data_IF_529427162374
#
_entry.id   IF_529427162374
#
_cell.length_a   1.000
_cell.length_b   1.000
_cell.length_c   1.000
_cell.angle_alpha   90.00
_cell.angle_beta   90.00
_cell.angle_gamma   90.00
#
_symmetry.space_group_name_H-M   'P 1'
#
loop_
_entity.id
_entity.type
_entity.pdbx_description
1 polymer ?
#
# COMPACT_ATOMS: atom_id res chain seq x y z
N UNK A 1 -19.43 51.79 -35.91
CA UNK A 1 -20.62 52.23 -36.30
C UNK A 1 -21.11 51.61 -37.46
N UNK A 2 -21.69 50.31 -37.48
CA UNK A 2 -22.17 49.82 -39.02
C UNK A 2 -21.55 49.31 -39.94
N UNK A 3 -21.39 48.27 -40.46
CA UNK A 3 -22.06 46.95 -40.74
C UNK A 3 -21.86 45.79 -41.67
N UNK A 4 -22.13 45.07 -42.32
CA UNK A 4 -22.35 43.72 -43.53
C UNK A 4 -20.98 42.62 -43.06
N UNK A 5 -21.23 41.30 -43.20
CA UNK A 5 -22.76 41.19 -43.76
C UNK A 5 -22.63 39.37 -43.57
N UNK A 6 -23.38 38.56 -43.76
CA UNK A 6 -23.73 37.10 -43.40
C UNK A 6 -22.99 36.90 -45.11
N UNK A 7 -22.53 35.16 -45.26
CA UNK A 7 -23.13 34.19 -45.99
C UNK A 7 -22.70 32.91 -45.53
N UNK A 8 -24.06 31.85 -45.72
CA UNK A 8 -23.96 30.44 -45.78
C UNK A 8 -23.39 29.86 -46.89
N UNK A 9 -23.34 28.69 -46.65
CA UNK A 9 -23.02 27.18 -47.47
C UNK A 9 -22.50 26.36 -47.02
N UNK A 10 -22.94 25.19 -46.13
CA UNK A 10 -23.77 23.95 -46.79
C UNK A 10 -23.31 23.14 -47.86
N UNK A 11 -23.33 21.86 -47.23
CA UNK A 11 -23.53 20.46 -47.97
C UNK A 11 -22.07 20.47 -49.27
N UNK A 12 -21.45 18.95 -48.89
CA UNK A 12 -21.74 17.91 -49.76
C UNK A 12 -20.65 16.62 -49.25
N UNK A 13 -21.57 15.25 -49.08
CA UNK A 13 -20.89 14.03 -48.76
C UNK A 13 -20.65 13.33 -50.31
N UNK A 14 -19.45 12.68 -50.72
CA UNK A 14 -20.12 10.85 -50.11
C UNK A 14 -19.17 10.07 -49.57
N UNK A 15 -19.70 8.92 -49.63
CA UNK A 15 -18.89 7.68 -48.90
C UNK A 15 -18.25 7.00 -50.18
N UNK A 16 -17.22 6.01 -49.27
CA UNK A 16 -17.27 4.87 -49.41
C UNK A 16 -16.08 3.91 -50.16
N UNK A 17 -15.30 3.16 -49.31
CA UNK A 17 -14.40 2.01 -49.99
C UNK A 17 -13.90 1.68 -51.23
N UNK A 18 -12.64 1.11 -51.16
CA UNK A 18 -11.63 -0.38 -51.54
C UNK A 18 -10.61 -0.04 -51.24
N UNK A 19 -10.11 -1.70 -50.96
CA UNK A 19 -8.84 -2.09 -50.53
C UNK A 19 -7.91 -2.11 -51.52
N UNK A 20 -6.95 -1.87 -51.63
CA UNK A 20 -5.61 -2.60 -52.14
C UNK A 20 -4.32 -2.75 -51.84
N UNK A 21 -3.81 -3.86 -51.30
CA UNK A 21 -2.67 -4.53 -51.33
C UNK A 21 -2.07 -5.02 -52.59
N UNK A 22 -0.72 -5.04 -52.90
CA UNK A 22 0.31 -6.22 -53.39
C UNK A 22 1.46 -6.59 -52.68
N UNK A 23 1.55 -7.50 -52.52
CA UNK A 23 2.82 -8.78 -52.64
C UNK A 23 2.75 -9.83 -52.95
N UNK A 24 3.55 -10.38 -54.04
CA UNK A 24 3.44 -11.57 -54.53
C UNK A 24 4.25 -12.74 -53.89
N UNK A 25 4.36 -14.07 -54.68
CA UNK A 25 5.68 -15.40 -54.19
C UNK A 25 5.93 -15.99 -52.90
N UNK A 26 5.85 -17.22 -52.83
CA UNK A 26 5.61 -18.35 -53.90
C UNK A 26 5.65 -19.57 -53.05
N UNK A 27 4.98 -19.81 -54.07
CA UNK A 27 4.42 -21.47 -53.60
C UNK A 27 5.62 -22.74 -54.11
N UNK A 28 5.01 -24.20 -52.99
CA UNK A 28 5.94 -25.31 -53.31
C UNK A 28 7.21 -26.17 -52.68
N UNK A 29 7.46 -26.71 -52.45
CA UNK A 29 8.11 -28.31 -52.88
C UNK A 29 7.26 -29.03 -51.81
N UNK A 30 7.01 -30.63 -52.17
CA UNK A 30 6.35 -31.52 -51.36
C UNK A 30 7.56 -32.55 -51.77
N UNK A 31 7.46 -33.75 -50.52
CA UNK A 31 7.35 -35.11 -50.46
C UNK A 31 7.79 -35.49 -49.06
N UNK A 32 6.52 -36.32 -48.52
CA UNK A 32 7.03 -37.84 -48.57
C UNK A 32 7.62 -38.45 -47.54
N UNK A 33 7.51 -39.66 -46.74
CA UNK A 33 6.31 -40.80 -46.99
C UNK A 33 6.53 -41.31 -45.31
N UNK A 34 5.34 -42.17 -44.94
CA UNK A 34 5.07 -42.93 -44.16
C UNK A 34 3.89 -43.14 -43.14
N UNK A 35 2.89 -43.77 -43.11
CA UNK A 35 2.41 -44.01 -41.87
C UNK A 35 3.23 -45.04 -40.60
N UNK A 36 2.83 -45.65 -39.51
CA UNK A 36 1.47 -46.00 -39.35
C UNK A 36 0.63 -45.83 -38.06
N UNK A 37 -0.73 -46.81 -38.09
CA UNK A 37 -1.35 -46.97 -37.15
C UNK A 37 -1.40 -47.17 -35.82
N UNK A 38 -2.28 -46.08 -34.71
CA UNK A 38 -2.93 -47.18 -33.51
C UNK A 38 -4.49 -46.31 -33.10
N UNK A 39 -5.06 -46.95 -33.19
CA UNK A 39 -6.56 -46.85 -32.59
C UNK A 39 -6.45 -46.74 -31.41
N UNK A 40 -7.59 -45.56 -30.30
CA UNK A 40 -8.09 -46.00 -29.43
C UNK A 40 -9.05 -44.73 -29.15
N UNK A 41 -10.28 -45.10 -29.23
CA UNK A 41 -11.67 -45.38 -28.02
C UNK A 41 -11.98 -43.96 -27.46
N UNK A 42 -13.02 -43.79 -28.28
CA UNK A 42 -13.92 -42.60 -27.48
C UNK A 42 -15.46 -43.41 -26.81
N UNK A 43 -15.49 -43.43 -26.17
CA UNK A 43 -17.06 -42.99 -25.14
C UNK A 43 -16.97 -43.15 -23.46
N UNK A 44 -17.85 -42.60 -23.43
CA UNK A 44 -18.06 -42.48 -21.92
C UNK A 44 -19.02 -42.89 -20.78
N UNK A 45 -18.79 -42.80 -19.53
CA UNK A 45 -20.12 -42.94 -18.57
C UNK A 45 -19.28 -42.62 -17.02
N UNK A 46 -19.70 -42.52 -15.82
CA UNK A 46 -21.40 -42.06 -15.54
C UNK A 46 -21.22 -41.87 -14.42
N UNK A 47 -21.99 -41.31 -13.54
CA UNK A 47 -23.08 -41.54 -11.88
C UNK A 47 -21.54 -41.42 -10.75
N UNK A 48 -21.59 -40.65 -10.05
CA UNK A 48 -22.07 -40.90 -8.74
C UNK A 48 -23.06 -39.51 -7.84
N UNK A 49 -24.46 -39.32 -7.76
CA UNK A 49 -25.01 -38.54 -6.88
C UNK A 49 -24.25 -38.87 -5.03
N UNK A 50 -23.96 -38.22 -4.49
CA UNK A 50 -23.66 -38.53 -2.90
C UNK A 50 -24.40 -37.15 -2.36
N UNK A 51 -25.52 -36.62 -2.02
CA UNK A 51 -26.35 -35.82 -1.39
C UNK A 51 -25.84 -35.84 0.13
N UNK A 52 -25.70 -34.71 1.12
CA UNK A 52 -25.18 -34.74 2.41
C UNK A 52 -26.15 -33.59 3.00
N UNK A 53 -26.77 -34.22 3.75
CA UNK A 53 -28.09 -34.00 4.65
C UNK A 53 -27.66 -32.67 6.19
N UNK A 54 -28.56 -31.66 6.11
CA UNK A 54 -28.21 -30.92 6.48
C UNK A 54 -28.98 -31.43 8.06
N UNK A 55 -27.80 -30.90 9.13
CA UNK A 55 -28.57 -31.10 10.44
C UNK A 55 -27.82 -29.87 11.66
N UNK A 56 -29.25 -28.93 11.07
CA UNK A 56 -29.34 -28.16 12.44
C UNK A 56 -29.78 -28.91 13.31
N UNK A 57 -28.88 -28.74 14.61
CA UNK A 57 -29.41 -28.77 15.87
C UNK A 57 -29.11 -27.44 16.77
N UNK A 58 -30.40 -26.84 17.53
CA UNK A 58 -30.88 -26.29 18.24
C UNK A 58 -30.62 -26.62 19.86
N UNK A 59 -29.81 -26.04 20.98
CA UNK A 59 -29.79 -26.17 22.08
C UNK A 59 -29.12 -24.99 22.85
N UNK A 60 -29.58 -23.60 23.22
CA UNK A 60 -30.43 -23.50 24.17
C UNK A 60 -29.59 -23.98 25.70
N UNK A 61 -29.22 -23.04 25.90
CA UNK A 61 -29.13 -22.90 27.82
C UNK A 61 -28.38 -21.23 28.47
N UNK A 62 -29.00 -20.68 29.53
CA UNK A 62 -28.82 -19.76 30.19
C UNK A 62 -27.81 -18.39 29.75
N UNK A 63 -29.15 -16.92 29.52
CA UNK A 63 -29.20 -16.46 30.73
C UNK A 63 -28.05 -15.72 32.12
N UNK A 64 -28.21 -14.70 32.19
CA UNK A 64 -27.56 -13.39 32.92
C UNK A 64 -26.07 -13.36 32.34
N UNK A 65 -25.52 -11.81 32.40
CA UNK A 65 -26.00 -10.82 33.05
C UNK A 65 -25.61 -9.48 32.08
N UNK A 66 -26.59 -8.41 31.67
CA UNK A 66 -25.61 -7.08 31.38
C UNK A 66 -26.36 -5.82 32.54
N UNK A 67 -25.55 -5.50 33.11
CA UNK A 67 -25.52 -3.74 33.95
C UNK A 67 -24.06 -3.63 34.81
N UNK A 68 -24.16 -2.61 33.79
CA UNK A 68 -24.04 -1.21 33.98
C UNK A 68 -23.05 -1.23 35.41
N UNK A 69 -21.40 -0.32 35.20
CA UNK A 69 -20.72 0.51 35.84
C UNK A 69 -20.74 1.88 35.47
N UNK A 70 -21.63 2.54 36.34
CA UNK A 70 -21.09 4.02 36.65
C UNK A 70 -19.99 4.51 37.28
N UNK A 71 -19.84 5.75 36.48
CA UNK A 71 -18.76 6.59 37.22
C UNK A 71 -19.04 6.81 38.50
N UNK A 72 -18.14 6.97 39.33
CA UNK A 72 -17.99 8.25 40.03
C UNK A 72 -16.23 9.09 40.69
N UNK A 73 -15.89 9.90 40.13
CA UNK A 73 -15.30 11.01 40.80
C UNK A 73 -15.21 10.75 42.41
N UNK A 74 -14.16 10.98 43.59
CA UNK A 74 -14.28 11.43 44.47
C UNK A 74 -12.62 11.86 44.41
N UNK A 75 -12.03 13.13 44.37
CA UNK A 75 -10.93 14.21 44.68
C UNK A 75 -10.26 13.99 46.07
N UNK A 76 -8.94 13.90 46.45
CA UNK A 76 -8.13 14.32 46.97
C UNK A 76 -7.72 14.52 48.25
N UNK A 77 -6.82 15.04 49.07
CA UNK A 77 -5.91 15.39 49.81
C UNK A 77 -4.85 14.73 50.35
N UNK A 78 -3.26 14.56 49.84
CA UNK A 78 -2.10 15.25 50.84
C UNK A 78 -1.43 14.81 51.91
N UNK A 79 -0.13 14.89 52.04
CA UNK A 79 0.70 15.00 52.79
C UNK A 79 1.49 13.52 52.47
N UNK A 80 2.81 14.08 52.33
CA UNK A 80 4.20 14.18 52.96
C UNK A 80 4.60 13.15 54.44
N UNK A 81 6.19 12.93 54.07
CA UNK A 81 7.24 12.34 55.35
C UNK A 81 7.14 10.72 55.05
N UNK A 82 8.36 10.56 54.34
CA UNK A 82 9.72 10.97 54.74
C UNK A 82 9.99 9.76 55.80
N UNK A 83 11.14 9.05 55.70
CA UNK A 83 12.43 8.36 56.59
C UNK A 83 11.69 6.66 57.21
N UNK A 84 12.90 5.52 56.58
CA UNK A 84 13.92 4.95 56.65
C UNK A 84 13.68 4.28 58.18
N UNK A 85 14.39 3.23 58.26
CA UNK A 85 15.29 2.40 58.78
C UNK A 85 14.78 1.62 59.69
N UNK A 86 14.72 0.10 59.20
CA UNK A 86 15.85 -0.93 59.84
C UNK A 86 15.67 -1.35 61.40
N UNK A 87 16.58 -2.70 61.49
CA UNK A 87 16.72 -3.96 62.52
C UNK A 87 14.95 -4.39 62.78
N UNK A 88 15.13 -5.66 63.52
CA UNK A 88 16.69 -6.31 63.59
C UNK A 88 15.78 -7.98 63.96
N UNK A 89 16.93 -9.09 63.97
CA UNK A 89 16.59 -10.00 64.67
C UNK A 89 15.57 -11.32 64.09
N UNK A 90 16.00 -12.52 63.71
CA UNK A 90 16.48 -13.42 64.43
C UNK A 90 15.47 -14.34 65.40
N UNK A 91 15.10 -15.48 65.55
CA UNK A 91 16.05 -16.55 65.37
C UNK A 91 15.40 -17.68 64.91
N UNK A 92 15.52 -18.96 64.74
CA UNK A 92 15.96 -21.03 65.20
C UNK A 92 13.63 -21.47 64.98
N UNK A 93 14.22 -22.26 64.61
CA UNK A 93 14.88 -23.51 64.71
C UNK A 93 14.19 -25.16 63.69
N UNK A 94 15.50 -26.09 64.31
CA UNK A 94 15.47 -27.42 63.44
C UNK A 94 14.20 -28.23 62.93
N UNK A 95 14.46 -29.06 61.70
CA UNK A 95 15.70 -29.82 61.39
C UNK A 95 15.67 -31.08 60.49
N UNK A 96 16.23 -31.95 60.38
CA UNK A 96 17.40 -32.94 60.38
C UNK A 96 17.19 -33.66 58.38
N UNK A 97 18.60 -33.59 58.21
CA UNK A 97 19.04 -34.60 57.20
C UNK A 97 19.43 -36.47 57.64
N UNK A 98 19.75 -36.92 56.69
CA UNK A 98 20.67 -37.04 55.60
C UNK A 98 20.66 -38.29 54.55
N UNK A 99 21.65 -38.23 53.56
CA UNK A 99 22.29 -38.96 52.84
C UNK A 99 23.51 -38.55 52.07
N UNK A 100 24.83 -38.88 51.93
CA UNK A 100 25.65 -39.07 51.07
C UNK A 100 25.86 -39.26 49.71
N UNK A 101 26.63 -39.03 48.81
CA UNK A 101 27.39 -39.31 48.33
C UNK A 101 28.36 -38.12 47.32
N UNK A 102 29.98 -38.07 48.01
CA UNK A 102 30.45 -37.32 47.21
C UNK A 102 31.24 -37.72 45.59
N UNK A 103 31.57 -36.47 44.92
CA UNK A 103 32.38 -36.27 43.95
C UNK A 103 33.10 -35.08 44.14
N UNK A 104 34.24 -34.82 44.03
CA UNK A 104 35.26 -33.86 44.67
C UNK A 104 35.50 -33.26 42.85
N UNK A 105 35.97 -32.08 42.29
CA UNK A 105 36.59 -31.29 42.86
C UNK A 105 36.39 -29.53 42.59
N UNK A 106 36.57 -28.86 43.47
CA UNK A 106 37.85 -28.15 43.81
C UNK A 106 37.86 -26.87 42.74
N UNK A 107 37.49 -25.54 43.34
CA UNK A 107 37.64 -23.67 42.73
C UNK A 107 38.95 -23.60 43.06
N UNK A 108 39.31 -22.93 42.64
CA UNK A 108 40.96 -22.77 42.74
C UNK A 108 40.74 -21.26 42.43
N UNK A 109 40.93 -20.18 43.14
CA UNK A 109 40.59 -18.90 43.33
C UNK A 109 41.84 -18.56 42.84
N UNK A 110 42.44 -17.76 41.74
CA UNK A 110 43.50 -17.04 41.14
C UNK A 110 43.45 -15.29 41.64
N UNK A 111 44.58 -15.28 42.30
CA UNK A 111 44.81 -13.37 42.32
C UNK A 111 45.72 -13.11 41.52
N UNK A 112 46.03 -12.15 41.06
CA UNK A 112 46.98 -11.66 39.73
C UNK A 112 47.76 -11.84 39.94
N UNK A 113 47.93 -12.03 38.56
CA UNK A 113 49.76 -12.19 37.72
C UNK A 113 50.29 -12.69 36.93
N UNK A 114 49.38 -13.02 35.94
CA UNK A 114 49.66 -13.35 34.70
C UNK A 114 49.38 -12.47 33.32
N UNK A 115 49.58 -11.63 32.57
CA UNK A 115 49.42 -11.79 31.11
C UNK A 115 48.84 -12.68 30.50
N UNK A 116 47.73 -12.58 29.48
CA UNK A 116 47.71 -13.58 28.69
C UNK A 116 45.91 -14.04 29.10
N UNK A 117 45.12 -13.03 28.33
CA UNK A 117 43.74 -13.41 28.67
C UNK A 117 42.91 -12.29 28.26
N UNK A 118 43.40 -11.16 27.55
CA UNK A 118 42.04 -10.22 28.32
C UNK A 118 41.80 -9.95 26.53
N UNK A 119 40.42 -10.41 26.12
CA UNK A 119 40.05 -10.02 24.92
C UNK A 119 40.21 -8.42 24.64
N UNK A 120 40.48 -8.65 23.42
CA UNK A 120 41.35 -7.40 22.70
C UNK A 120 40.31 -6.41 22.99
N UNK A 121 40.47 -5.43 24.16
CA UNK A 121 39.23 -4.00 24.37
C UNK A 121 39.41 -3.00 22.61
N UNK A 122 40.49 -3.49 21.72
CA UNK A 122 40.46 -2.67 20.70
C UNK A 122 39.76 -3.28 19.53
N UNK A 123 38.85 -4.33 19.77
CA UNK A 123 37.82 -5.29 19.07
C UNK A 123 36.17 -4.56 19.68
N UNK A 124 36.96 -3.83 20.16
CA UNK A 124 35.23 -3.47 20.56
C UNK A 124 35.21 -1.89 20.17
N UNK A 125 35.01 -1.48 18.50
CA UNK A 125 34.55 -0.79 18.15
C UNK A 125 33.05 -0.31 18.47
N UNK A 126 33.20 -0.22 19.50
CA UNK A 126 31.46 0.64 19.89
C UNK A 126 31.66 1.89 19.67
N UNK A 127 31.24 1.95 18.31
CA UNK A 127 31.07 3.45 18.06
C UNK A 127 29.49 3.09 18.65
N UNK A 128 29.25 4.00 19.53
CA UNK A 128 28.17 4.07 20.15
C UNK A 128 27.91 5.19 19.15
N UNK A 129 26.99 4.60 18.30
CA UNK A 129 25.62 5.72 17.61
C UNK A 129 25.55 6.51 18.98
N UNK A 130 25.93 7.91 19.42
CA UNK A 130 25.05 8.63 20.07
C UNK A 130 23.63 9.17 19.42
N UNK A 131 22.54 8.62 19.23
CA UNK A 131 21.37 8.95 19.12
C UNK A 131 21.08 10.02 20.65
N UNK A 132 20.92 11.37 19.44
CA UNK A 132 21.22 12.36 20.85
C UNK A 132 20.08 12.08 21.05
N UNK A 133 19.63 12.56 22.77
CA UNK A 133 18.63 12.74 23.64
C UNK A 133 17.39 13.42 23.36
N UNK A 134 16.59 12.96 23.04
CA UNK A 134 14.80 13.90 21.90
C UNK A 134 14.48 14.75 22.18
N UNK A 135 15.40 16.10 21.76
CA UNK A 135 14.87 17.49 22.24
C UNK A 135 13.67 17.19 21.18
N UNK A 136 12.19 17.56 22.28
CA UNK A 136 11.09 17.87 21.36
C UNK A 136 11.17 19.16 20.32
N UNK A 137 11.62 19.02 19.50
CA UNK A 137 11.49 20.25 18.59
C UNK A 137 12.55 20.12 17.53
N UNK A 138 13.51 19.28 16.98
CA UNK A 138 14.57 19.81 16.19
C UNK A 138 14.30 18.41 15.88
N UNK A 139 14.13 18.06 14.01
CA UNK A 139 14.20 17.49 13.23
C UNK A 139 15.86 16.72 13.61
N UNK A 140 15.87 15.26 13.65
CA UNK A 140 17.28 14.79 13.56
C UNK A 140 17.81 13.98 12.27
N UNK A 141 18.73 14.29 12.18
CA UNK A 141 18.94 13.63 10.57
C UNK A 141 19.65 11.97 11.32
N UNK A 142 19.03 11.29 9.77
CA UNK A 142 19.59 10.26 9.92
C UNK A 142 20.40 9.35 9.60
N UNK A 143 21.21 8.49 9.66
CA UNK A 143 22.15 7.75 8.79
C UNK A 143 21.85 6.19 7.93
N UNK A 144 21.49 6.26 6.85
CA UNK A 144 21.51 4.86 6.79
C UNK A 144 21.73 3.82 5.76
N UNK A 145 22.83 2.62 6.17
CA UNK A 145 23.68 2.08 5.14
C UNK A 145 22.71 2.25 3.50
N UNK A 146 23.58 2.36 2.67
CA UNK A 146 22.99 2.51 1.44
C UNK A 146 23.98 0.87 0.38
N UNK A 147 22.86 -0.44 0.08
CA UNK A 147 23.40 -1.26 -0.48
C UNK A 147 23.14 -1.34 -2.32
N UNK A 148 23.01 -2.53 -2.31
CA UNK A 148 23.10 -2.92 -3.97
C UNK A 148 22.30 -4.34 -4.06
N UNK A 149 21.81 -4.37 -5.26
CA UNK A 149 21.14 -5.68 -5.52
C UNK A 149 21.94 -7.39 -5.47
N UNK A 150 23.09 -6.96 -4.85
CA UNK A 150 23.96 -7.93 -4.43
C UNK A 150 23.70 -8.03 -3.06
N UNK A 151 23.03 -7.23 -2.00
CA UNK A 151 23.36 -7.24 -0.62
C UNK A 151 24.68 -6.55 -0.20
N UNK A 152 25.78 -5.39 -1.20
CA UNK A 152 26.70 -5.36 -0.84
C UNK A 152 26.65 -4.24 -0.10
N UNK A 153 27.45 -4.18 0.87
CA UNK A 153 27.25 -2.32 1.40
C UNK A 153 28.95 -1.16 0.78
N UNK A 154 27.98 -0.30 0.40
CA UNK A 154 28.87 0.70 -0.41
C UNK A 154 28.49 1.91 0.08
N UNK A 155 28.47 1.85 1.75
CA UNK A 155 28.61 2.70 2.98
C UNK A 155 27.50 3.56 3.53
N UNK A 156 27.52 4.83 3.73
CA UNK A 156 26.37 5.51 4.52
C UNK A 156 26.03 6.33 3.94
N UNK A 157 24.41 6.98 4.19
CA UNK A 157 24.55 8.15 3.68
C UNK A 157 23.17 8.64 4.29
N UNK A 158 23.48 10.15 4.51
CA UNK A 158 22.67 11.05 5.50
C UNK A 158 21.14 11.53 5.27
N UNK A 159 20.38 11.35 5.89
CA UNK A 159 19.01 11.51 5.73
C UNK A 159 18.04 12.83 6.45
N UNK A 160 17.80 13.88 6.01
CA UNK A 160 17.69 15.09 5.83
C UNK A 160 16.08 15.16 7.20
N UNK A 161 16.59 15.20 8.37
CA UNK A 161 15.51 14.96 9.46
C UNK A 161 14.12 15.70 9.23
N UNK A 162 14.68 16.67 8.12
CA UNK A 162 12.64 17.36 8.05
C UNK A 162 12.38 16.50 7.35
N UNK A 163 12.73 16.05 6.73
CA UNK A 163 11.92 14.71 5.76
C UNK A 163 11.12 13.25 6.11
N UNK A 164 12.72 13.00 6.69
CA UNK A 164 12.79 11.69 7.33
C UNK A 164 12.36 11.45 8.40
N UNK A 165 12.26 12.80 9.71
CA UNK A 165 11.96 12.63 10.73
C UNK A 165 10.68 13.37 11.33
N UNK A 166 9.55 13.59 10.27
CA UNK A 166 8.38 14.19 10.85
C UNK A 166 7.62 13.12 11.54
N UNK A 167 6.98 14.20 12.86
CA UNK A 167 5.83 13.36 13.36
C UNK A 167 5.14 12.88 12.83
N UNK A 168 4.10 11.00 13.34
CA UNK A 168 3.81 10.68 11.99
C UNK A 168 1.96 11.08 12.57
N UNK A 169 1.76 12.27 11.52
CA UNK A 169 -0.19 12.06 11.65
C UNK A 169 -0.78 12.00 10.96
N UNK A 170 -1.40 10.63 11.17
CA UNK A 170 -3.02 10.04 10.67
C UNK A 170 -3.75 10.62 9.72
N UNK A 171 -3.97 11.60 10.29
CA UNK A 171 -4.92 12.65 9.82
C UNK A 171 -4.61 13.26 8.29
N UNK A 172 -3.34 13.53 8.21
CA UNK A 172 -2.98 14.12 6.64
C UNK A 172 -2.54 13.04 6.02
N UNK A 173 -2.63 12.07 6.50
CA UNK A 173 -2.19 10.56 5.57
C UNK A 173 -3.65 10.83 4.88
N UNK A 174 -3.97 10.22 5.95
CA UNK A 174 -6.01 9.72 5.28
C UNK A 174 -6.29 11.02 4.09
N UNK A 175 -5.87 12.51 4.46
CA UNK A 175 -6.68 13.59 4.05
C UNK A 175 -6.10 13.37 2.51
N UNK A 176 -4.87 12.66 2.29
CA UNK A 176 -3.77 12.88 1.04
C UNK A 176 -3.93 11.43 0.27
N UNK A 177 -4.46 10.75 0.79
CA UNK A 177 -4.66 9.31 0.18
C UNK A 177 -6.58 9.36 -0.64
N UNK A 178 -7.35 9.98 0.72
CA UNK A 178 -8.72 10.14 0.13
C UNK A 178 -8.75 10.82 -1.09
N UNK A 179 -7.77 12.40 -1.00
CA UNK A 179 -7.61 13.16 -2.17
C UNK A 179 -7.49 12.34 -3.29
N UNK A 180 -5.93 11.86 -3.28
CA UNK A 180 -5.58 10.86 -4.51
C UNK A 180 -6.48 9.83 -5.40
N UNK A 181 -7.34 9.36 -4.35
CA UNK A 181 -8.27 8.45 -4.60
C UNK A 181 -9.48 8.94 -5.27
N UNK A 182 -10.23 9.93 -5.15
CA UNK A 182 -11.13 10.68 -5.35
C UNK A 182 -10.71 11.59 -6.44
N UNK A 183 -9.96 11.86 -7.06
CA UNK A 183 -9.34 12.63 -8.44
C UNK A 183 -8.79 11.17 -9.39
N UNK A 184 -8.48 10.18 -8.90
CA UNK A 184 -8.76 8.81 -9.50
C UNK A 184 -10.14 8.54 -10.77
N UNK A 185 -11.07 9.13 -9.99
CA UNK A 185 -12.55 8.78 -10.59
C UNK A 185 -13.14 9.71 -11.85
N UNK A 186 -13.13 8.47 -12.54
CA UNK A 186 -13.95 9.14 -13.73
C UNK A 186 -15.63 9.68 -14.13
N UNK A 187 -15.82 9.04 -13.18
CA UNK A 187 -17.22 9.22 -12.41
C UNK A 187 -18.65 9.55 -14.01
N UNK A 188 -18.00 8.36 -14.94
CA UNK A 188 -19.32 8.35 -16.33
C UNK A 188 -20.33 7.58 -15.78
N UNK A 189 -21.15 7.76 -14.45
CA UNK A 189 -22.11 6.91 -14.29
C UNK A 189 -23.48 7.92 -14.95
N UNK A 190 -24.28 8.06 -15.64
CA UNK A 190 -25.25 8.35 -15.90
C UNK A 190 -26.85 7.81 -15.97
N UNK A 191 -27.93 8.15 -14.87
CA UNK A 191 -29.68 7.73 -15.56
C UNK A 191 -30.29 8.40 -16.70
N UNK A 192 -31.26 8.13 -17.17
CA UNK A 192 -31.99 9.02 -17.82
C UNK A 192 -32.89 9.48 -16.86
N UNK A 193 -33.03 10.86 -16.96
CA UNK A 193 -33.65 11.91 -16.74
C UNK A 193 -35.27 11.63 -17.14
N UNK A 194 -36.35 12.22 -16.71
CA UNK A 194 -37.95 12.39 -17.88
C UNK A 194 -37.62 12.86 -18.98
N UNK A 195 -36.82 13.75 -19.39
CA UNK A 195 -36.56 14.16 -20.72
C UNK A 195 -35.82 13.84 -21.45
N UNK A 196 -35.12 12.67 -20.87
CA UNK A 196 -34.25 11.89 -21.72
C UNK A 196 -34.86 10.43 -22.21
N UNK A 197 -35.53 9.88 -21.01
CA UNK A 197 -36.35 8.60 -21.27
C UNK A 197 -37.46 8.79 -22.78
N UNK A 198 -36.65 7.95 -23.78
CA UNK A 198 -37.77 7.68 -24.87
C UNK A 198 -39.04 7.64 -24.61
N UNK A 199 -40.08 7.84 -24.92
CA UNK A 199 -41.56 7.64 -25.16
C UNK A 199 -42.33 9.38 -25.51
N UNK A 200 -43.80 8.74 -25.26
CA UNK A 200 -44.48 10.10 -25.66
C UNK A 200 -44.39 11.27 -24.90
N UNK A 201 -44.26 12.80 -24.76
CA UNK A 201 -45.00 13.50 -24.28
C UNK A 201 -46.93 14.37 -24.39
N UNK A 202 -47.43 13.40 -24.72
CA UNK A 202 -48.87 12.95 -24.84
C UNK A 202 -49.52 12.61 -23.54
N UNK A 203 -50.22 13.50 -22.94
CA UNK A 203 -51.36 13.34 -21.46
C UNK A 203 -51.37 11.66 -21.89
N UNK A 204 -51.64 11.10 -21.23
CA UNK A 204 -52.02 9.58 -21.09
C UNK A 204 -53.55 9.22 -21.23
N UNK A 205 -54.39 10.41 -20.04
CA UNK A 205 -55.96 10.21 -20.16
C UNK A 205 -56.32 11.60 -19.85
N UNK A 206 -57.45 12.24 -20.11
CA UNK A 206 -58.26 13.36 -19.69
C UNK A 206 -57.92 12.99 -17.95
N UNK A 207 -57.94 14.08 -17.30
CA UNK A 207 -57.67 14.84 -15.94
C UNK A 207 -58.78 14.04 -14.69
N UNK A 208 -60.28 13.95 -15.48
CA UNK A 208 -61.22 13.54 -14.89
C UNK A 208 -61.98 12.52 -15.57
N UNK A 209 -62.98 11.70 -14.91
CA UNK A 209 -63.83 10.51 -15.74
C UNK A 209 -62.91 9.34 -15.88
N UNK A 210 -61.82 9.15 -15.68
CA UNK A 210 -61.89 7.39 -15.71
C UNK A 210 -61.56 6.64 -14.65
N UNK A 211 -61.65 7.13 -13.26
CA UNK A 211 -61.66 6.57 -12.40
C UNK A 211 -60.09 6.13 -12.21
N UNK A 212 -59.24 6.14 -12.93
CA UNK A 212 -57.81 6.02 -12.79
C UNK A 212 -57.13 7.13 -11.99
N UNK A 213 -56.08 6.96 -11.45
CA UNK A 213 -54.68 8.02 -10.60
C UNK A 213 -54.66 9.34 -12.08
N UNK A 214 -54.62 10.28 -11.37
CA UNK A 214 -54.19 11.00 -12.49
C UNK A 214 -52.49 11.41 -12.78
N UNK A 215 -52.85 11.24 -13.91
CA UNK A 215 -51.00 11.24 -14.28
C UNK A 215 -50.79 12.63 -15.73
N UNK A 216 -49.67 12.49 -15.74
CA UNK A 216 -49.27 13.92 -16.87
C UNK A 216 -48.44 13.56 -17.98
N UNK A 217 -47.60 11.76 -17.84
CA UNK A 217 -46.49 11.38 -18.61
C UNK A 217 -46.72 9.87 -18.10
N UNK A 218 -46.26 9.00 -19.20
CA UNK A 218 -46.19 7.56 -18.65
C UNK A 218 -44.57 7.73 -18.23
N UNK A 219 -43.75 8.34 -18.94
CA UNK A 219 -42.18 7.96 -18.31
C UNK A 219 -42.04 8.30 -17.12
N UNK A 220 -42.82 8.81 -16.09
CA UNK A 220 -42.38 9.35 -14.71
C UNK A 220 -42.04 8.15 -13.97
N UNK A 221 -41.30 8.02 -12.79
CA UNK A 221 -40.27 7.16 -11.87
C UNK A 221 -41.47 6.37 -11.41
N UNK A 222 -42.72 6.07 -11.02
CA UNK A 222 -43.63 5.48 -10.84
C UNK A 222 -44.24 4.31 -11.71
N UNK A 223 -43.98 4.70 -13.29
CA UNK A 223 -44.17 4.09 -14.15
C UNK A 223 -43.03 3.16 -14.44
N UNK A 224 -43.00 1.22 -14.95
CA UNK A 224 -42.09 0.95 -14.92
C UNK A 224 -41.67 1.12 -16.55
N UNK A 225 -40.10 1.16 -16.55
CA UNK A 225 -39.33 1.81 -17.71
C UNK A 225 -39.29 3.51 -17.71
N UNK A 226 -40.22 4.08 -17.04
CA UNK A 226 -40.07 5.45 -16.64
C UNK A 226 -38.56 5.58 -15.78
N UNK A 227 -37.93 7.01 -15.60
CA UNK A 227 -37.28 7.84 -15.04
C UNK A 227 -36.76 7.37 -13.63
N UNK A 228 -35.31 7.78 -13.73
CA UNK A 228 -34.86 7.75 -12.31
C UNK A 228 -35.00 9.15 -11.74
N UNK A 229 -35.26 9.33 -10.61
CA UNK A 229 -35.90 10.50 -10.19
C UNK A 229 -34.10 10.92 -9.18
N UNK A 230 -33.71 10.54 -8.61
CA UNK A 230 -32.45 10.79 -7.78
C UNK A 230 -31.52 10.15 -8.15
N UNK A 231 -31.21 9.72 -9.52
CA UNK A 231 -29.80 8.60 -10.24
C UNK A 231 -28.80 9.48 -10.12
N UNK A 232 -27.86 9.07 -10.44
CA UNK A 232 -26.90 9.47 -10.48
C UNK A 232 -26.27 10.07 -12.21
N UNK A 233 -25.85 11.42 -12.26
CA UNK A 233 -25.16 12.05 -13.16
C UNK A 233 -23.96 12.47 -13.21
N UNK A 234 -23.20 12.17 -14.51
CA UNK A 234 -21.86 12.28 -14.86
C UNK A 234 -21.19 13.84 -14.22
N UNK A 235 -20.28 13.41 -13.08
CA UNK A 235 -19.59 14.53 -12.39
C UNK A 235 -18.32 14.04 -12.01
N UNK A 236 -17.49 15.15 -11.71
CA UNK A 236 -16.02 14.87 -11.15
C UNK A 236 -16.62 14.45 -9.70
N UNK A 237 -15.81 13.76 -8.94
CA UNK A 237 -15.19 13.17 -7.82
C UNK A 237 -13.92 14.10 -7.23
N UNK A 238 -13.32 14.78 -7.66
CA UNK A 238 -12.05 15.23 -7.60
C UNK A 238 -12.02 16.76 -6.59
N UNK A 239 -11.55 16.40 -5.52
CA UNK A 239 -10.84 17.43 -4.49
C UNK A 239 -9.74 18.33 -4.47
N UNK A 240 -9.87 19.35 -3.99
CA UNK A 240 -8.77 20.20 -4.10
C UNK A 240 -7.83 20.26 -2.81
N UNK A 241 -6.58 19.81 -2.92
CA UNK A 241 -5.61 19.75 -1.47
C UNK A 241 -4.44 20.91 -1.43
N UNK A 242 -4.22 21.59 -0.44
CA UNK A 242 -3.21 22.73 -0.70
C UNK A 242 -2.02 22.43 -1.15
N UNK A 243 -1.01 21.99 -1.48
CA UNK A 243 0.56 21.87 -2.14
C UNK A 243 0.89 21.58 -0.87
N UNK A 244 1.20 22.80 0.24
CA UNK A 244 1.73 22.11 1.65
C UNK A 244 0.89 21.30 2.04
N UNK A 245 0.27 21.00 2.24
CA UNK A 245 -0.31 19.61 2.82
C UNK A 245 -0.35 18.74 2.35
N UNK A 246 -0.17 18.40 0.59
CA UNK A 246 0.33 17.65 -0.17
C UNK A 246 1.72 16.85 0.31
N UNK A 247 2.91 17.77 0.14
CA UNK A 247 4.08 17.88 0.63
C UNK A 247 4.42 17.00 1.63
N UNK A 248 3.76 17.93 2.96
CA UNK A 248 3.63 17.39 4.63
C UNK A 248 3.19 15.93 4.38
N UNK A 249 2.15 15.40 3.67
CA UNK A 249 1.90 14.10 3.63
C UNK A 249 2.52 13.11 3.36
N UNK A 250 3.61 13.58 2.17
CA UNK A 250 4.55 12.73 1.82
C UNK A 250 5.97 12.30 2.79
N UNK A 251 6.15 13.79 3.20
CA UNK A 251 7.18 13.67 4.45
C UNK A 251 6.86 12.40 5.52
N UNK A 252 5.48 12.85 5.94
CA UNK A 252 4.73 11.50 6.98
C UNK A 252 5.57 10.41 6.91
N UNK A 253 5.07 10.28 5.40
CA UNK A 253 4.74 8.53 4.68
C UNK A 253 6.31 8.14 4.57
N UNK A 254 7.11 9.28 3.81
CA UNK A 254 8.92 8.35 4.05
C UNK A 254 9.28 8.42 5.78
N UNK A 255 8.33 9.41 6.42
CA UNK A 255 9.20 9.18 7.75
C UNK A 255 8.95 8.00 8.65
N UNK A 256 7.32 7.43 8.35
CA UNK A 256 7.27 6.21 8.52
C UNK A 256 7.90 5.19 7.82
N UNK A 257 8.20 4.99 7.04
CA UNK A 257 9.22 3.76 6.33
C UNK A 257 10.05 3.99 6.81
N UNK A 258 11.04 5.08 7.47
CA UNK A 258 12.45 5.32 7.67
C UNK A 258 12.08 4.37 9.37
N UNK A 259 11.25 5.36 9.96
CA UNK A 259 10.69 4.41 11.28
C UNK A 259 10.27 2.93 11.60
N UNK A 260 9.50 2.45 10.67
CA UNK A 260 9.77 1.14 10.45
C UNK A 260 10.92 0.79 9.85
N UNK A 261 11.79 0.97 9.22
CA UNK A 261 13.04 0.35 8.81
C UNK A 261 12.71 -0.33 7.92
N UNK A 262 11.51 -0.37 6.77
CA UNK A 262 11.41 -0.47 5.85
C UNK A 262 11.85 0.36 4.65
N UNK A 263 12.72 0.94 4.92
CA UNK A 263 13.21 2.46 4.07
C UNK A 263 14.20 1.20 3.75
N UNK A 264 14.90 1.25 2.23
CA UNK A 264 16.30 0.83 2.13
C UNK A 264 17.12 1.65 0.82
N UNK A 265 17.73 2.48 1.01
CA UNK A 265 18.68 2.93 0.05
C UNK A 265 19.42 2.18 -0.50
N UNK A 266 19.68 1.89 -2.34
CA UNK A 266 20.48 1.65 -3.14
C UNK A 266 21.59 2.72 -3.87
N UNK A 267 22.60 2.76 -3.90
CA UNK A 267 23.44 3.21 -5.01
C UNK A 267 22.98 3.15 -6.07
N UNK A 268 22.55 2.49 -6.99
CA UNK A 268 21.79 2.62 -8.14
C UNK A 268 21.03 1.21 -8.07
N UNK A 269 19.90 1.59 -9.39
CA UNK A 269 18.91 0.65 -9.51
C UNK A 269 19.66 0.05 -10.90
N UNK A 270 20.71 -0.34 -11.87
CA UNK A 270 21.01 -0.48 -12.76
C UNK A 270 21.05 -2.36 -12.73
N UNK A 271 20.32 -2.92 -13.38
CA UNK A 271 20.64 -4.34 -13.48
C UNK A 271 21.41 -4.98 -14.75
N UNK A 272 22.01 -5.67 -14.66
CA UNK A 272 22.83 -5.97 -16.20
C UNK A 272 22.28 -7.07 -17.26
N UNK A 273 20.73 -7.27 -16.65
CA UNK A 273 19.97 -8.10 -17.74
C UNK A 273 18.51 -8.16 -17.75
N UNK A 274 17.36 -8.17 -18.36
CA UNK A 274 16.04 -7.37 -17.99
C UNK A 274 15.07 -8.32 -17.72
N UNK A 275 16.09 -9.84 -17.10
CA UNK A 275 15.73 -11.34 -16.55
C UNK A 275 14.56 -10.90 -15.41
N UNK A 276 13.42 -10.94 -15.66
CA UNK A 276 12.80 -11.32 -14.36
C UNK A 276 12.99 -12.11 -12.71
N UNK A 277 13.31 -13.02 -13.37
CA UNK A 277 14.80 -14.13 -11.94
C UNK A 277 15.46 -13.39 -11.24
N UNK A 278 16.25 -12.11 -12.02
CA UNK A 278 16.82 -11.58 -11.11
C UNK A 278 16.60 -10.33 -9.89
N UNK A 279 14.97 -9.96 -10.10
CA UNK A 279 14.46 -9.32 -9.36
C UNK A 279 14.02 -10.31 -8.14
N UNK A 280 13.00 -11.37 -8.98
CA UNK A 280 12.33 -12.26 -8.01
C UNK A 280 13.47 -12.91 -6.98
N UNK A 281 14.54 -13.21 -7.61
CA UNK A 281 15.87 -13.68 -6.69
C UNK A 281 15.81 -12.75 -5.49
N UNK A 282 16.15 -11.61 -5.76
CA UNK A 282 16.52 -10.48 -4.88
C UNK A 282 15.13 -10.20 -3.99
N UNK A 283 14.16 -9.78 -4.31
CA UNK A 283 12.82 -9.97 -3.62
C UNK A 283 12.81 -11.25 -2.57
N UNK A 284 13.28 -12.14 -2.72
CA UNK A 284 13.11 -13.63 -2.22
C UNK A 284 14.35 -13.24 -0.89
N UNK A 285 15.57 -12.78 -1.16
CA UNK A 285 16.31 -12.60 -0.01
C UNK A 285 16.46 -11.24 0.90
N UNK A 286 15.20 -10.61 0.60
CA UNK A 286 14.57 -9.15 1.69
C UNK A 286 13.34 -10.71 2.16
N UNK A 287 14.03 -10.65 3.63
CA UNK A 287 13.37 -11.23 4.24
C UNK A 287 11.89 -9.74 4.74
N UNK A 288 10.55 -10.49 5.04
CA UNK A 288 9.53 -9.91 5.73
C UNK A 288 8.97 -9.08 4.44
N UNK A 289 9.20 -9.23 3.07
CA UNK A 289 8.99 -8.12 2.43
C UNK A 289 7.39 -8.91 1.11
N UNK A 290 6.47 -8.11 1.65
CA UNK A 290 4.90 -8.96 0.29
C UNK A 290 4.88 -8.08 -0.99
N UNK A 291 5.41 -6.64 -1.23
CA UNK A 291 5.05 -5.56 -1.87
C UNK A 291 6.08 -4.80 -1.53
N UNK A 292 6.89 -4.77 -2.77
CA UNK A 292 8.11 -3.62 -3.12
C UNK A 292 7.90 -2.18 -4.15
N UNK A 293 8.42 -1.06 -3.27
CA UNK A 293 8.06 -0.13 -4.12
C UNK A 293 9.56 0.40 -4.60
N UNK A 294 10.22 0.35 -5.97
CA UNK A 294 11.14 0.90 -6.37
C UNK A 294 11.09 2.29 -6.74
N UNK A 295 12.34 3.36 -6.88
CA UNK A 295 12.07 4.66 -6.64
C UNK A 295 13.54 4.87 -7.33
N UNK A 296 13.33 5.57 -8.45
CA UNK A 296 14.71 5.75 -8.95
C UNK A 296 14.47 7.34 -9.35
N UNK A 297 15.94 8.03 -9.50
CA UNK A 297 15.75 9.49 -9.28
C UNK A 297 15.10 10.25 -10.48
N UNK A 298 15.62 9.38 -11.95
CA UNK A 298 15.73 9.87 -13.35
C UNK A 298 14.70 8.79 -14.12
N UNK A 299 14.81 9.12 -15.47
CA UNK A 299 14.24 8.30 -16.26
C UNK A 299 14.40 6.65 -15.86
N UNK A 300 13.43 5.98 -15.91
CA UNK A 300 13.18 4.74 -15.65
C UNK A 300 14.18 3.80 -16.52
N UNK A 301 15.55 3.01 -16.50
CA UNK A 301 16.23 2.44 -16.79
C UNK A 301 15.13 0.89 -18.21
N UNK A 302 15.21 1.05 -18.73
CA UNK A 302 14.34 0.31 -19.82
C UNK A 302 14.76 -1.38 -19.25
N UNK A 303 16.14 -1.85 -18.94
CA UNK A 303 16.02 -3.62 -18.55
C UNK A 303 15.40 -3.27 -17.02
N UNK A 304 15.20 -2.40 -16.41
CA UNK A 304 14.46 -2.64 -14.76
C UNK A 304 12.84 -2.42 -15.08
N UNK A 305 12.76 -1.53 -16.14
CA UNK A 305 11.45 -1.57 -16.22
C UNK A 305 10.67 -2.72 -16.80
N UNK A 306 11.47 -3.54 -17.83
CA UNK A 306 11.10 -4.98 -18.52
C UNK A 306 11.44 -5.79 -17.46
N UNK A 307 12.16 -6.16 -16.64
CA UNK A 307 12.26 -7.24 -15.28
C UNK A 307 11.16 -6.47 -14.53
N UNK A 308 10.34 -6.01 -14.08
CA UNK A 308 9.48 -5.40 -13.06
C UNK A 308 8.09 -5.59 -13.64
N UNK A 309 7.45 -4.94 -14.61
CA UNK A 309 6.88 -5.14 -15.38
C UNK A 309 5.70 -6.05 -15.23
N UNK A 310 6.24 -7.16 -15.38
CA UNK A 310 5.91 -8.50 -15.24
C UNK A 310 5.22 -8.96 -13.82
N UNK A 311 5.83 -8.48 -12.34
CA UNK A 311 5.80 -8.79 -11.44
C UNK A 311 4.74 -8.21 -10.61
N UNK A 312 3.43 -8.48 -10.05
CA UNK A 312 2.35 -7.71 -10.32
C UNK A 312 2.98 -7.26 -8.58
N UNK A 313 3.68 -7.31 -7.39
CA UNK A 313 4.27 -7.17 -6.36
C UNK A 313 5.26 -6.16 -6.60
N UNK A 314 6.13 -6.13 -7.49
CA UNK A 314 6.60 -4.72 -7.44
C UNK A 314 6.71 -3.63 -8.39
N UNK A 315 6.51 -2.49 -7.79
CA UNK A 315 6.35 -1.57 -8.88
C UNK A 315 7.29 -0.44 -9.20
N UNK A 316 7.68 -0.08 -10.08
CA UNK A 316 9.05 1.11 -10.07
C UNK A 316 8.10 2.37 -10.39
N UNK A 317 8.50 3.55 -10.16
CA UNK A 317 8.07 4.41 -10.44
C UNK A 317 9.51 5.74 -10.50
N UNK A 318 8.92 6.76 -10.95
CA UNK A 318 10.35 7.87 -11.08
C UNK A 318 9.89 8.81 -9.50
N UNK A 319 11.25 9.58 -9.29
CA UNK A 319 10.93 9.96 -8.35
C UNK A 319 10.10 11.66 -7.74
N UNK A 320 9.58 12.06 -9.07
CA UNK A 320 8.43 13.00 -9.80
C UNK A 320 7.37 12.17 -9.72
N UNK A 321 7.01 10.82 -9.42
CA UNK A 321 5.44 10.23 -9.51
C UNK A 321 5.12 9.55 -8.35
N UNK A 322 6.20 9.85 -6.94
CA UNK A 322 6.15 9.38 -5.98
C UNK A 322 5.41 9.93 -5.09
N UNK A 323 4.53 8.69 -4.64
CA UNK A 323 2.63 9.23 -4.23
C UNK A 323 2.64 8.61 -2.86
N UNK A 324 2.01 9.17 -2.17
CA UNK A 324 1.83 8.99 -0.47
C UNK A 324 0.92 7.26 -0.90
N UNK A 325 -0.62 7.21 -1.83
CA UNK A 325 -0.76 5.83 -2.04
C UNK A 325 0.11 5.20 -1.83
N UNK A 326 0.83 4.77 -2.99
CA UNK A 326 1.81 4.10 -3.79
C UNK A 326 2.53 3.60 -2.09
N UNK A 327 3.16 4.30 -1.81
CA UNK A 327 4.26 4.33 -0.47
C UNK A 327 3.58 3.27 1.06
N UNK A 328 2.22 3.53 0.79
CA UNK A 328 1.30 2.90 1.70
C UNK A 328 1.29 1.62 1.60
N UNK A 329 0.58 1.22 -0.23
CA UNK A 329 -0.06 -0.08 -0.74
C UNK A 329 1.54 -1.01 -0.30
N UNK A 330 2.48 -0.35 -0.70
CA UNK A 330 3.54 -1.00 -0.51
C UNK A 330 4.40 -1.50 0.81
N UNK A 331 4.86 -2.56 1.21
CA UNK A 331 5.44 -2.45 2.73
C UNK A 331 7.03 -2.35 2.56
N UNK A 332 7.66 -2.65 1.74
CA UNK A 332 9.17 -2.08 1.72
C UNK A 332 9.26 -0.80 0.64
N UNK A 333 10.25 0.58 0.70
CA UNK A 333 10.42 1.23 -0.35
C UNK A 333 11.43 1.15 -0.63
N UNK A 334 12.13 0.82 -1.84
CA UNK A 334 13.80 1.11 -1.93
C UNK A 334 13.74 2.04 -3.16
N UNK A 335 14.84 2.97 -2.45
CA UNK A 335 15.26 4.60 -3.13
C UNK A 335 16.58 4.58 -3.75
N UNK A 336 16.91 4.86 -5.14
CA UNK A 336 17.94 5.17 -5.60
C UNK A 336 18.89 6.29 -4.28
N UNK A 337 20.06 6.24 -4.21
CA UNK A 337 20.68 7.34 -3.83
C UNK A 337 20.41 8.73 -4.71
N UNK A 338 20.47 8.63 -5.91
CA UNK A 338 19.76 10.09 -6.54
C UNK A 338 18.33 10.05 -6.23
N UNK A 339 17.28 9.18 -6.30
CA UNK A 339 16.03 9.31 -6.04
C UNK A 339 15.94 9.89 -4.51
N UNK A 340 16.85 9.77 -3.79
CA UNK A 340 16.75 10.37 -2.12
C UNK A 340 17.03 11.96 -2.27
N UNK A 341 18.05 12.14 -2.74
CA UNK A 341 18.61 13.93 -3.36
C UNK A 341 17.99 14.39 -3.95
N UNK A 342 17.15 14.50 -4.91
CA UNK A 342 16.07 14.97 -5.67
C UNK A 342 14.60 15.07 -5.10
N UNK A 343 14.41 13.94 -3.92
CA UNK A 343 13.28 14.43 -3.10
C UNK A 343 13.45 15.35 -1.79
N UNK A 344 14.89 15.22 -1.15
CA UNK A 344 15.32 16.11 -0.30
C UNK A 344 15.37 17.73 -1.17
N UNK A 345 15.77 17.63 -2.29
CA UNK A 345 16.04 18.82 -2.95
C UNK A 345 14.43 19.73 -3.58
N UNK A 346 13.38 18.75 -4.14
CA UNK A 346 12.46 18.58 -4.29
C UNK A 346 11.56 19.82 -2.81
N UNK A 347 12.00 19.07 -1.63
CA UNK A 347 11.06 19.47 -0.48
C UNK A 347 11.63 20.45 0.16
N UNK A 348 12.87 20.82 0.16
CA UNK A 348 13.25 22.38 0.24
C UNK A 348 13.51 23.41 -0.58
N UNK A 349 12.87 23.25 -1.80
CA UNK A 349 12.24 24.25 -2.66
C UNK A 349 11.25 24.64 -2.19
N UNK A 350 10.97 26.55 -2.10
CA UNK A 350 9.92 27.06 -1.77
C UNK A 350 8.93 26.80 -2.67
N UNK A 351 7.31 26.53 -2.49
CA UNK A 351 6.76 26.56 -3.11
C UNK A 351 5.70 27.82 -3.64
N UNK A 352 6.51 28.07 -5.19
CA UNK A 352 6.06 29.62 -5.95
C UNK A 352 4.79 29.54 -5.86
N UNK A 353 4.05 30.07 -5.08
CA UNK A 353 2.70 30.66 -5.53
C UNK A 353 2.09 30.95 -6.76
#
# INVERSE_FOLDING_TARGET
MQGFRFWICSKYFPSALSISTPYSICLSIAAGILFPDYRYLFLPAALAMALSISRRVLRAFGSSDVSSLSFSLSNALHGHGFADSSYSKQSSVLGKAPFDAHRRFSTTILNPDSSEGSFPSHLLSSKRVLTPDREIGLYQDLVIPVTNFHNEDKGFMVLAGDVFDVPIRKDIIHRVVRWQLAKRQQGTHSTKTISEVSGTGRKPWRQKGTGRARHGTLRGAQFRGGATMHGPKPRSHAIKLNKKVRRLGLKIALSARAAEGKLTVFEDLEVPSHKTKNIVNYVHQMENTKKLLLVDGGPINEKLKLATQNLHYVNILPSIGLNVYSILLHDTLVMSRDAVNRIVERMHTPINR
#
